data_IF_611876891175
#
_entry.id   IF_611876891175
#
_cell.length_a   1.000
_cell.length_b   1.000
_cell.length_c   1.000
_cell.angle_alpha   90.00
_cell.angle_beta   90.00
_cell.angle_gamma   90.00
#
_symmetry.space_group_name_H-M   'P 1'
#
loop_
_entity.id
_entity.type
_entity.pdbx_description
1 polymer ?
#
# COMPACT_ATOMS: atom_id res chain seq x y z
N UNK A 1 16.16 11.16 17.67
CA UNK A 1 16.84 10.02 18.57
C UNK A 1 16.79 8.28 17.56
N UNK A 2 15.94 9.02 16.47
CA UNK A 2 16.05 7.41 15.42
C UNK A 2 17.41 7.58 14.42
N UNK A 3 17.80 8.72 14.25
CA UNK A 3 19.43 8.68 13.32
C UNK A 3 20.42 8.43 14.43
N UNK A 4 20.29 8.79 15.64
CA UNK A 4 21.42 8.74 16.25
C UNK A 4 21.77 7.60 16.73
N UNK A 5 20.43 6.48 16.84
CA UNK A 5 20.62 4.89 17.34
C UNK A 5 20.97 4.01 16.27
N UNK A 6 20.33 4.79 15.02
CA UNK A 6 20.94 3.99 13.45
C UNK A 6 22.48 4.20 13.34
N UNK A 7 22.54 5.21 14.04
CA UNK A 7 24.39 5.19 13.18
C UNK A 7 25.07 4.35 14.48
N UNK A 8 24.09 3.96 15.64
CA UNK A 8 25.07 4.04 16.57
C UNK A 8 25.15 1.90 16.70
N UNK A 9 24.16 1.35 15.88
CA UNK A 9 23.49 0.20 15.88
C UNK A 9 24.52 -1.12 15.22
N UNK A 10 25.03 -2.31 15.35
CA UNK A 10 25.41 -2.93 14.85
C UNK A 10 25.17 -3.35 14.10
N UNK A 11 23.82 -3.43 13.35
CA UNK A 11 23.56 -3.42 12.03
C UNK A 11 22.23 -3.07 12.19
N UNK A 12 21.57 -1.93 10.99
CA UNK A 12 20.20 -1.48 10.68
C UNK A 12 19.28 -2.52 9.57
N UNK A 13 18.91 -3.27 9.81
CA UNK A 13 18.04 -4.01 8.82
C UNK A 13 16.71 -3.31 8.27
N UNK A 14 17.42 -3.11 6.82
CA UNK A 14 15.81 -2.25 6.10
C UNK A 14 15.28 -3.03 5.25
N UNK A 15 13.73 -2.85 5.20
CA UNK A 15 12.92 -3.79 4.49
C UNK A 15 13.13 -3.89 2.73
N UNK A 16 13.33 -2.98 2.55
CA UNK A 16 13.91 -2.53 1.26
C UNK A 16 15.14 -1.95 1.27
N UNK A 17 15.81 -1.74 -0.19
CA UNK A 17 16.73 -1.55 -1.25
C UNK A 17 16.59 -0.29 -0.80
N UNK A 18 15.56 0.87 -1.11
CA UNK A 18 15.23 2.39 -1.28
C UNK A 18 15.10 2.54 0.47
N UNK A 19 14.96 1.74 1.70
CA UNK A 19 15.11 2.35 2.67
C UNK A 19 16.22 1.89 3.24
N UNK A 20 17.44 0.83 2.58
CA UNK A 20 18.42 1.10 2.85
C UNK A 20 19.28 2.38 2.53
N UNK A 21 19.29 2.99 1.07
CA UNK A 21 19.93 3.98 1.04
C UNK A 21 19.46 5.40 1.51
N UNK A 22 18.24 5.41 1.73
CA UNK A 22 17.42 6.12 3.02
C UNK A 22 18.16 6.20 4.00
N UNK A 23 18.57 5.33 4.54
CA UNK A 23 19.24 5.13 5.75
C UNK A 23 20.74 5.49 6.10
N UNK A 24 21.01 5.59 4.53
CA UNK A 24 22.86 5.73 4.70
C UNK A 24 22.66 6.97 4.44
N UNK A 25 21.87 7.86 3.24
CA UNK A 25 21.81 9.11 3.12
C UNK A 25 21.25 10.08 4.07
N UNK A 26 19.92 9.89 4.24
CA UNK A 26 19.64 11.21 5.75
C UNK A 26 20.21 10.77 7.02
N UNK A 27 20.62 9.27 7.55
CA UNK A 27 20.88 8.98 8.87
C UNK A 27 22.35 8.78 8.71
N UNK A 28 23.50 8.67 7.79
CA UNK A 28 24.42 8.67 7.77
C UNK A 28 24.75 7.37 8.16
N UNK A 29 24.30 6.24 7.97
CA UNK A 29 24.67 4.56 8.55
C UNK A 29 25.27 4.54 7.90
N UNK A 30 26.56 3.56 7.99
CA UNK A 30 27.44 3.21 7.26
C UNK A 30 27.26 1.96 6.49
N UNK A 31 27.43 1.76 4.86
CA UNK A 31 26.97 1.13 4.36
C UNK A 31 27.15 -0.40 4.37
N UNK A 32 28.57 -0.71 5.18
CA UNK A 32 28.22 -1.82 5.75
C UNK A 32 27.73 -2.45 6.93
N UNK A 33 27.03 -1.66 7.59
CA UNK A 33 25.98 -1.95 8.69
C UNK A 33 24.74 -1.95 8.30
N UNK A 34 24.52 -1.53 6.95
CA UNK A 34 22.83 -1.45 6.11
C UNK A 34 22.68 -2.93 5.47
N UNK A 35 21.38 -3.39 6.25
CA UNK A 35 21.80 -4.64 4.99
C UNK A 35 19.92 -4.87 5.00
N UNK A 36 19.85 -5.47 3.88
CA UNK A 36 18.15 -5.48 2.86
C UNK A 36 17.37 -6.73 3.31
N UNK A 37 16.75 -6.35 4.23
CA UNK A 37 15.84 -7.73 4.19
C UNK A 37 14.79 -7.57 3.55
N UNK A 38 13.99 -8.26 2.46
CA UNK A 38 12.69 -8.34 2.48
C UNK A 38 11.74 -8.96 2.97
N UNK A 39 10.43 -8.42 3.79
CA UNK A 39 9.78 -9.47 4.37
C UNK A 39 8.94 -10.26 3.56
N UNK A 40 8.87 -11.66 3.82
CA UNK A 40 8.12 -12.41 3.37
C UNK A 40 6.90 -12.05 3.11
N UNK A 41 5.72 -13.03 2.59
CA UNK A 41 4.43 -12.70 2.83
C UNK A 41 3.99 -14.39 3.55
N UNK A 42 3.28 -14.50 3.95
CA UNK A 42 2.68 -15.89 4.73
C UNK A 42 2.45 -16.95 3.51
N UNK A 43 3.26 -18.23 3.22
CA UNK A 43 2.16 -19.03 2.67
C UNK A 43 0.93 -18.59 2.47
N UNK A 44 0.37 -18.69 3.43
CA UNK A 44 -1.32 -18.98 3.35
C UNK A 44 -2.08 -18.11 2.24
N UNK A 45 -1.29 -16.89 2.06
CA UNK A 45 -2.11 -15.55 1.26
C UNK A 45 -1.97 -16.27 -0.05
N UNK A 46 -0.91 -17.38 -0.53
CA UNK A 46 -0.48 -18.09 -1.64
C UNK A 46 -1.92 -19.41 -2.20
N UNK A 47 -2.68 -19.52 -0.63
CA UNK A 47 -3.46 -20.56 -0.94
C UNK A 47 -4.66 -20.30 -1.69
N UNK A 48 -4.73 -20.67 -3.31
CA UNK A 48 -5.81 -20.19 -3.83
C UNK A 48 -7.22 -21.46 -3.67
N UNK A 49 -7.35 -21.52 -2.38
CA UNK A 49 -8.65 -22.60 -2.49
C UNK A 49 -9.68 -21.63 -3.25
N UNK A 50 -9.82 -22.42 -4.24
CA UNK A 50 -10.77 -22.32 -5.53
C UNK A 50 -12.04 -21.43 -5.20
N UNK A 51 -11.09 -20.01 -5.05
CA UNK A 51 -11.73 -18.64 -4.49
C UNK A 51 -13.06 -19.00 -6.07
N UNK A 52 -14.17 -19.26 -5.97
CA UNK A 52 -14.79 -19.25 -7.42
C UNK A 52 -15.19 -18.26 -8.04
N UNK A 53 -14.05 -17.89 -9.21
CA UNK A 53 -13.56 -16.97 -9.94
C UNK A 53 -14.82 -15.81 -10.07
N UNK A 54 -15.54 -15.13 -9.14
CA UNK A 54 -16.16 -14.64 -9.48
C UNK A 54 -16.05 -13.25 -10.48
N UNK A 55 -15.90 -14.19 -11.98
CA UNK A 55 -16.32 -13.58 -13.08
C UNK A 55 -17.15 -12.99 -13.12
N UNK A 56 -16.88 -11.36 -12.58
CA UNK A 56 -17.56 -10.33 -13.09
C UNK A 56 -18.75 -10.88 -14.33
N UNK A 57 -20.02 -11.18 -14.02
CA UNK A 57 -20.34 -11.60 -15.24
C UNK A 57 -20.26 -10.52 -16.43
N UNK A 58 -20.77 -10.86 -18.02
CA UNK A 58 -20.34 -9.06 -18.90
C UNK A 58 -21.44 -8.46 -18.30
N UNK A 59 -21.81 -7.26 -17.91
CA UNK A 59 -22.35 -6.70 -17.25
C UNK A 59 -22.28 -5.77 -16.09
N UNK A 60 -21.79 -7.08 -15.41
CA UNK A 60 -21.30 -5.83 -13.91
C UNK A 60 -19.90 -4.65 -14.08
N UNK A 61 -19.93 -3.90 -12.93
CA UNK A 61 -19.04 -3.32 -12.50
C UNK A 61 -18.07 -3.67 -12.26
N UNK A 62 -16.62 -2.82 -12.77
CA UNK A 62 -15.48 -3.68 -12.25
C UNK A 62 -15.62 -3.18 -10.79
N UNK A 63 -15.00 -3.98 -10.19
CA UNK A 63 -14.43 -3.96 -8.31
C UNK A 63 -13.00 -3.61 -8.17
N UNK A 64 -12.55 -2.76 -7.28
CA UNK A 64 -11.64 -2.47 -7.03
C UNK A 64 -11.62 -2.68 -5.25
N UNK A 65 -9.94 -2.61 -4.74
CA UNK A 65 -10.50 -2.97 -3.66
C UNK A 65 -8.85 -2.10 -3.31
N UNK A 66 -8.92 -0.67 -1.94
CA UNK A 66 -7.89 -0.13 -1.45
C UNK A 66 -8.04 -0.85 -0.17
N UNK A 67 -6.40 -1.62 -0.03
CA UNK A 67 -6.25 -1.68 1.32
C UNK A 67 -5.54 -0.74 2.30
N UNK A 68 -6.43 -0.86 3.25
CA UNK A 68 -5.97 0.37 4.42
C UNK A 68 -7.02 1.68 4.90
N UNK A 69 -6.28 2.04 6.10
CA UNK A 69 -7.22 3.24 6.41
C UNK A 69 -6.72 3.88 5.62
N UNK A 70 -7.78 5.33 5.30
CA UNK A 70 -7.75 6.75 4.59
C UNK A 70 -6.60 8.04 5.35
N UNK A 71 -5.57 7.16 5.54
CA UNK A 71 -4.26 7.75 6.00
C UNK A 71 -4.24 8.96 4.42
N UNK A 72 -3.16 9.74 4.98
CA UNK A 72 -2.71 10.81 3.46
C UNK A 72 -1.66 10.00 3.23
N UNK A 73 -0.48 9.22 3.91
CA UNK A 73 0.58 9.07 3.43
C UNK A 73 -0.03 7.52 2.21
N UNK A 74 -1.26 6.74 2.32
CA UNK A 74 -2.19 6.28 1.69
C UNK A 74 -2.50 6.87 0.06
N UNK A 75 -2.60 7.91 -0.15
CA UNK A 75 -3.18 8.55 -1.45
C UNK A 75 -4.43 8.27 -1.90
N UNK A 76 -5.39 8.03 -0.88
CA UNK A 76 -6.64 7.40 -1.11
C UNK A 76 -6.96 8.76 -2.26
N UNK A 77 -6.82 9.88 -2.02
CA UNK A 77 -7.67 11.56 -2.62
C UNK A 77 -7.01 11.22 -3.92
N UNK A 78 -5.38 10.42 -4.42
CA UNK A 78 -5.27 10.45 -6.07
C UNK A 78 -6.34 9.28 -6.42
N UNK A 79 -6.70 8.46 -5.91
CA UNK A 79 -7.69 7.17 -6.72
C UNK A 79 -8.78 7.36 -6.66
N UNK A 80 -9.29 8.73 -5.87
CA UNK A 80 -10.83 8.85 -5.49
C UNK A 80 -10.58 9.78 -6.85
N UNK A 81 -9.74 11.30 -7.48
CA UNK A 81 -9.84 11.95 -8.26
C UNK A 81 -9.93 11.26 -9.83
N UNK A 82 -8.87 10.13 -9.94
CA UNK A 82 -9.06 9.59 -11.36
C UNK A 82 -10.36 8.52 -11.24
N UNK A 83 -10.64 8.15 -10.44
CA UNK A 83 -12.19 7.64 -10.72
C UNK A 83 -12.89 8.49 -11.10
N UNK A 84 -13.14 9.80 -10.56
CA UNK A 84 -13.85 11.18 -10.81
C UNK A 84 -13.99 11.72 -12.39
N UNK A 85 -12.44 11.80 -12.46
CA UNK A 85 -12.00 12.37 -13.81
C UNK A 85 -11.89 11.34 -15.25
N UNK A 86 -12.19 9.80 -14.89
CA UNK A 86 -12.89 9.05 -15.56
C UNK A 86 -13.82 9.26 -16.50
N UNK A 87 -13.84 9.21 -18.25
CA UNK A 87 -15.09 9.14 -18.72
C UNK A 87 -15.87 7.52 -17.78
N UNK A 88 -17.21 8.09 -17.85
CA UNK A 88 -18.34 7.40 -17.43
C UNK A 88 -18.44 5.83 -18.32
N UNK A 89 -18.28 6.05 -19.40
CA UNK A 89 -18.69 4.43 -20.15
C UNK A 89 -16.80 3.79 -19.97
N UNK A 90 -16.08 3.97 -19.28
CA UNK A 90 -14.76 3.72 -19.42
C UNK A 90 -14.41 2.57 -17.64
N UNK A 91 -13.90 1.36 -17.58
CA UNK A 91 -14.13 0.79 -16.87
C UNK A 91 -13.76 1.28 -15.22
N UNK A 92 -12.78 2.32 -15.31
CA UNK A 92 -12.54 2.59 -14.11
C UNK A 92 -13.61 4.07 -13.55
N UNK A 93 -14.59 4.95 -14.67
CA UNK A 93 -15.53 5.28 -14.07
C UNK A 93 -16.94 4.57 -13.80
N UNK A 94 -16.71 3.25 -14.05
CA UNK A 94 -18.18 2.76 -13.58
C UNK A 94 -17.25 1.80 -12.50
N UNK A 95 -16.14 1.98 -11.70
CA UNK A 95 -15.57 0.62 -10.81
C UNK A 95 -16.37 1.31 -9.40
N UNK A 96 -16.70 0.12 -9.00
CA UNK A 96 -16.86 0.23 -7.64
C UNK A 96 -15.87 -0.15 -6.46
N UNK A 97 -15.38 0.79 -5.74
CA UNK A 97 -14.41 0.76 -4.67
C UNK A 97 -14.09 0.33 -3.56
N UNK A 98 -14.10 -0.46 -2.93
CA UNK A 98 -13.86 -1.57 -1.69
C UNK A 98 -13.06 -0.81 -1.15
N UNK A 99 -12.82 0.13 0.04
CA UNK A 99 -12.11 0.42 0.77
C UNK A 99 -12.01 -0.21 2.05
N UNK A 100 -10.86 -1.02 2.70
CA UNK A 100 -10.81 -1.95 3.50
C UNK A 100 -10.21 -0.85 4.87
N UNK A 101 -9.75 -1.11 5.89
CA UNK A 101 -8.77 -1.11 6.80
C UNK A 101 -9.08 0.08 7.90
N UNK A 102 -10.67 0.79 7.83
CA UNK A 102 -11.46 1.92 8.75
C UNK A 102 -12.89 1.12 8.76
N UNK A 103 -13.59 1.87 10.01
CA UNK A 103 -14.91 1.89 10.19
C UNK A 103 -15.55 2.69 9.12
N UNK A 104 -16.89 2.76 8.64
CA UNK A 104 -17.28 4.09 8.09
C UNK A 104 -17.10 5.17 8.91
N UNK A 105 -17.39 5.40 10.56
CA UNK A 105 -16.91 6.44 10.98
C UNK A 105 -15.40 7.15 11.24
N UNK A 106 -14.63 6.43 10.28
CA UNK A 106 -13.23 6.67 10.58
C UNK A 106 -12.72 7.16 8.87
N UNK A 107 -13.96 7.37 8.06
CA UNK A 107 -13.57 8.24 7.26
C UNK A 107 -13.65 10.02 6.71
N UNK A 108 -12.47 10.71 7.06
CA UNK A 108 -12.69 12.06 6.26
C UNK A 108 -14.50 12.07 5.92
N UNK A 109 -14.51 13.25 6.52
CA UNK A 109 -15.98 13.95 5.91
C UNK A 109 -15.65 14.78 4.90
N UNK A 110 -16.11 14.40 3.71
CA UNK A 110 -15.90 15.14 2.60
C UNK A 110 -17.27 16.24 2.31
N UNK A 111 -16.79 17.45 2.84
CA UNK A 111 -18.45 18.32 3.09
C UNK A 111 -18.26 18.99 1.32
#
# INVERSE_FOLDING_TARGET
VVPHRARAAAAVIAISEVTRQDAIREYGVRPDRAVTIYPGIDPLFFGTASAETRTTGKGEEPRLVFPGAPVSRKNLDLVLRAMAEAPPSSPLGRACLQITGAAAGGFPAHR
#
